data_IF_293442437351
#
_entry.id   IF_293442437351
#
_cell.length_a   1.000
_cell.length_b   1.000
_cell.length_c   1.000
_cell.angle_alpha   90.00
_cell.angle_beta   90.00
_cell.angle_gamma   90.00
#
_symmetry.space_group_name_H-M   'P 1'
#
loop_
_entity.id
_entity.type
_entity.pdbx_description
1 polymer ?
#
# COMPACT_ATOMS: atom_id res chain seq x y z
N UNK A 1 21.41 -13.66 -7.95
CA UNK A 1 19.97 -12.75 -8.27
C UNK A 1 20.41 -11.14 -7.50
N UNK A 2 19.78 -10.41 -7.29
CA UNK A 2 19.77 -9.13 -6.70
C UNK A 2 19.53 -9.54 -5.61
N UNK A 3 19.31 -9.05 -4.44
CA UNK A 3 18.84 -9.24 -2.74
C UNK A 3 18.01 -8.15 -2.93
N UNK A 4 16.98 -9.03 -1.79
CA UNK A 4 15.81 -8.07 -1.36
C UNK A 4 15.45 -6.47 -1.24
N UNK A 5 16.53 -5.85 -0.60
CA UNK A 5 16.61 -4.33 -0.83
C UNK A 5 17.12 -3.40 -1.91
N UNK A 6 17.94 -4.46 -3.06
CA UNK A 6 18.32 -3.95 -4.50
C UNK A 6 17.17 -4.10 -4.95
N UNK A 7 16.44 -5.38 -5.15
CA UNK A 7 15.06 -4.87 -5.61
C UNK A 7 14.06 -4.57 -5.44
N UNK A 8 14.09 -4.16 -4.24
CA UNK A 8 13.00 -2.79 -3.87
C UNK A 8 13.38 -1.85 -4.03
N UNK A 9 14.54 -1.27 -4.13
CA UNK A 9 14.95 -0.03 -4.63
C UNK A 9 15.01 0.49 -5.75
N UNK A 10 15.37 -1.21 -7.20
CA UNK A 10 14.99 -0.84 -8.34
C UNK A 10 13.36 -0.76 -8.78
N UNK A 11 12.60 -1.78 -7.95
CA UNK A 11 11.08 -1.58 -7.89
C UNK A 11 10.25 -0.23 -7.48
N UNK A 12 10.78 0.68 -6.62
CA UNK A 12 10.29 2.12 -6.35
C UNK A 12 10.77 3.03 -6.98
N UNK A 13 11.71 2.97 -7.69
CA UNK A 13 12.74 3.83 -8.74
C UNK A 13 11.49 3.54 -9.71
N UNK A 14 11.33 2.55 -10.58
CA UNK A 14 10.62 2.35 -11.65
C UNK A 14 9.34 2.71 -11.11
N UNK A 15 8.62 2.56 -10.16
CA UNK A 15 7.23 3.05 -10.01
C UNK A 15 6.97 4.65 -9.88
N UNK A 16 8.03 4.58 -9.65
CA UNK A 16 8.12 6.79 -8.93
C UNK A 16 8.54 7.06 -10.31
N UNK A 17 9.18 6.72 -11.57
CA UNK A 17 9.19 7.20 -12.60
C UNK A 17 7.91 7.06 -13.49
N UNK A 18 7.25 6.11 -13.11
CA UNK A 18 5.93 6.26 -13.49
C UNK A 18 4.93 7.05 -13.26
N UNK A 19 4.85 7.20 -12.02
CA UNK A 19 4.11 8.11 -10.78
C UNK A 19 4.22 9.21 -11.39
N UNK A 20 5.43 9.98 -11.82
CA UNK A 20 5.91 11.35 -12.55
C UNK A 20 5.22 11.35 -14.08
N UNK A 21 5.69 9.79 -15.05
CA UNK A 21 4.36 10.46 -15.87
C UNK A 21 3.36 10.57 -16.04
N UNK A 22 2.67 9.78 -15.66
CA UNK A 22 1.19 9.84 -15.25
C UNK A 22 0.60 11.32 -14.67
N UNK A 23 1.76 11.70 -13.65
CA UNK A 23 1.15 13.19 -12.95
C UNK A 23 1.34 14.15 -13.93
N UNK A 24 2.12 14.16 -14.96
CA UNK A 24 2.31 14.79 -16.44
C UNK A 24 0.88 14.89 -17.17
N UNK A 25 0.64 13.60 -17.32
CA UNK A 25 -0.41 13.03 -18.48
C UNK A 25 -1.91 13.74 -17.25
N UNK A 26 -2.08 13.60 -16.59
CA UNK A 26 -3.31 13.68 -15.54
C UNK A 26 -3.31 15.08 -15.19
N UNK A 27 -2.63 15.67 -14.08
CA UNK A 27 -2.33 16.82 -14.07
C UNK A 27 -2.04 18.00 -14.28
N UNK A 28 -1.10 17.84 -15.48
CA UNK A 28 0.20 18.76 -16.39
C UNK A 28 0.98 19.21 -15.70
N UNK A 29 1.40 18.30 -14.39
CA UNK A 29 2.44 18.39 -13.36
C UNK A 29 3.70 17.93 -13.67
N UNK A 30 4.75 18.81 -14.10
CA UNK A 30 6.18 18.39 -14.07
C UNK A 30 6.91 18.47 -12.90
N UNK A 31 7.08 17.25 -12.33
CA UNK A 31 7.84 16.76 -11.24
C UNK A 31 8.98 17.03 -11.50
N UNK A 32 9.81 17.87 -10.60
CA UNK A 32 11.50 17.68 -10.57
C UNK A 32 12.17 15.94 -10.53
N UNK A 33 12.74 15.80 -11.48
CA UNK A 33 14.11 14.77 -11.49
C UNK A 33 14.75 14.22 -10.19
N UNK A 34 14.84 15.27 -9.62
CA UNK A 34 15.26 14.93 -8.12
C UNK A 34 13.86 14.05 -7.28
N UNK A 35 12.78 14.42 -7.21
CA UNK A 35 11.64 13.89 -6.76
C UNK A 35 11.87 12.53 -6.60
N UNK A 36 12.44 11.77 -7.74
CA UNK A 36 12.44 10.40 -8.45
C UNK A 36 12.54 9.85 -7.11
N UNK A 37 14.06 9.88 -6.88
CA UNK A 37 15.12 9.49 -5.89
C UNK A 37 14.43 9.49 -4.16
N UNK A 38 13.95 10.90 -3.67
CA UNK A 38 13.66 11.16 -2.76
C UNK A 38 12.35 10.32 -2.44
N UNK A 39 11.13 10.40 -3.25
CA UNK A 39 9.92 9.40 -3.05
C UNK A 39 9.87 8.08 -2.95
N UNK A 40 11.46 7.38 -3.74
CA UNK A 40 11.79 6.23 -3.39
C UNK A 40 12.55 5.51 -1.99
N UNK A 41 13.48 6.48 -2.07
CA UNK A 41 13.69 6.37 -0.20
C UNK A 41 12.82 6.54 0.67
N UNK A 42 11.68 7.69 0.58
CA UNK A 42 10.75 7.78 1.20
C UNK A 42 9.82 6.55 1.78
N UNK A 43 9.40 6.04 0.16
CA UNK A 43 8.62 4.63 0.24
C UNK A 43 9.24 3.56 0.84
N UNK A 44 10.73 3.46 0.62
CA UNK A 44 11.28 1.86 1.65
C UNK A 44 11.59 2.21 2.97
N UNK A 45 11.87 3.46 3.14
CA UNK A 45 11.52 3.87 4.82
C UNK A 45 10.47 3.92 5.25
N UNK A 46 9.27 4.23 5.10
CA UNK A 46 7.87 4.34 5.33
C UNK A 46 7.85 2.56 5.11
N UNK A 47 7.84 2.25 4.50
CA UNK A 47 7.57 0.71 4.38
C UNK A 47 8.57 -0.19 5.94
N UNK A 48 9.70 0.15 5.71
CA UNK A 48 10.56 -0.63 6.78
C UNK A 48 9.69 -0.57 8.17
N UNK A 49 9.55 0.99 8.43
CA UNK A 49 8.94 1.49 9.76
C UNK A 49 7.17 1.13 9.97
N UNK A 50 6.32 0.48 8.86
CA UNK A 50 5.36 0.13 8.94
C UNK A 50 5.68 -1.59 9.26
N UNK A 51 6.23 -2.37 8.37
CA UNK A 51 6.48 -3.76 8.69
C UNK A 51 7.44 -3.95 9.94
N UNK A 52 8.05 -2.74 10.71
CA UNK A 52 8.31 -3.10 12.11
C UNK A 52 7.54 -2.78 12.86
N UNK A 53 6.41 -1.72 12.75
CA UNK A 53 5.13 -2.04 14.13
C UNK A 53 4.39 -3.45 13.53
N UNK A 54 4.33 -3.68 12.54
CA UNK A 54 3.61 -4.96 12.27
C UNK A 54 4.04 -6.24 12.73
N UNK A 55 5.21 -6.34 12.96
CA UNK A 55 6.24 -7.29 13.43
C UNK A 55 5.72 -7.39 14.52
N UNK A 56 6.18 -6.21 15.35
CA UNK A 56 6.03 -6.08 16.49
C UNK A 56 4.84 -6.26 17.55
N UNK A 57 3.54 -6.09 16.74
CA UNK A 57 2.32 -6.47 16.99
C UNK A 57 2.03 -7.58 17.11
N UNK A 58 2.93 -8.73 16.07
CA UNK A 58 3.01 -9.94 15.63
C UNK A 58 3.48 -10.53 16.62
N UNK A 59 4.72 -9.97 18.06
CA UNK A 59 5.18 -10.30 18.75
C UNK A 59 4.71 -10.42 20.03
N UNK A 60 3.83 -9.86 19.93
CA UNK A 60 2.57 -9.95 21.24
C UNK A 60 1.48 -10.67 20.46
N UNK A 61 1.99 -12.34 21.51
CA UNK A 61 1.27 -13.56 20.86
C UNK A 61 -0.07 -13.13 20.81
N UNK A 62 -0.82 -12.90 19.44
CA UNK A 62 -2.33 -13.03 19.03
C UNK A 62 -2.33 -14.93 19.55
N UNK A 63 -2.78 -14.99 20.70
CA UNK A 63 -3.41 -16.48 21.20
C UNK A 63 -4.19 -16.84 20.36
N UNK A 64 -3.90 -17.93 19.09
CA UNK A 64 -4.19 -18.45 18.21
C UNK A 64 -5.08 -17.69 17.71
N UNK A 65 -5.59 -16.74 16.80
CA UNK A 65 -6.61 -16.40 16.07
C UNK A 65 -6.91 -17.39 14.82
N UNK A 66 -8.23 -18.06 15.66
CA UNK A 66 -8.82 -19.01 14.59
C UNK A 66 -9.77 -17.88 13.51
N UNK A 67 -8.68 -17.56 11.93
CA UNK A 67 -9.51 -16.88 11.52
C UNK A 67 -11.00 -17.52 11.14
N UNK A 68 -11.61 -17.63 12.00
CA UNK A 68 -13.01 -18.17 11.67
C UNK A 68 -13.91 -16.90 12.62
N UNK A 69 -14.89 -16.37 11.08
CA UNK A 69 -15.99 -15.36 11.19
C UNK A 69 -16.82 -15.51 13.01
N UNK A 70 -16.61 -14.71 13.50
CA UNK A 70 -17.06 -14.32 15.11
C UNK A 70 -17.98 -13.31 14.63
N UNK A 71 -18.97 -13.65 15.57
CA UNK A 71 -20.29 -12.82 15.14
C UNK A 71 -19.68 -11.70 16.08
N UNK A 72 -20.71 -10.02 15.66
CA UNK A 72 -20.63 -9.20 16.29
C UNK A 72 -20.88 -8.69 17.27
N UNK A 73 -20.26 -8.35 18.66
CA UNK A 73 -21.37 -7.80 19.73
C UNK A 73 -22.56 -7.41 19.52
N UNK A 74 -23.44 -7.76 20.62
CA UNK A 74 -24.67 -6.95 20.92
C UNK A 74 -24.41 -5.33 20.38
N UNK A 75 -25.34 -4.87 19.80
CA UNK A 75 -25.47 -3.42 18.94
C UNK A 75 -24.17 -3.25 18.21
N UNK A 76 -23.41 -4.12 17.12
CA UNK A 76 -22.44 -3.96 16.18
C UNK A 76 -22.73 -4.74 14.89
N UNK A 77 -22.83 -4.60 13.94
CA UNK A 77 -23.32 -4.48 12.29
C UNK A 77 -22.02 -4.89 11.80
N UNK A 78 -21.81 -6.27 10.46
CA UNK A 78 -20.60 -6.39 10.05
C UNK A 78 -21.15 -5.45 8.73
N UNK A 79 -20.94 -4.65 8.05
CA UNK A 79 -20.97 -4.34 6.56
C UNK A 79 -19.73 -4.97 5.78
N UNK A 80 -19.97 -5.54 5.00
CA UNK A 80 -19.01 -5.87 3.49
C UNK A 80 -19.44 -4.61 2.59
N UNK A 81 -18.33 -4.33 2.51
CA UNK A 81 -18.55 -3.36 1.14
C UNK A 81 -17.95 -3.59 0.08
N UNK A 82 -17.97 -3.31 -0.90
CA UNK A 82 -17.55 -4.00 -2.18
C UNK A 82 -17.53 -2.46 -3.09
N UNK A 83 -16.70 -2.78 -4.26
CA UNK A 83 -16.29 -1.61 -4.82
C UNK A 83 -16.44 -2.95 -6.41
N UNK A 84 -17.29 -2.59 -7.73
CA UNK A 84 -17.11 -2.68 -8.99
C UNK A 84 -16.99 -2.16 -10.01
N UNK A 85 -15.61 -2.21 -10.73
CA UNK A 85 -15.34 -1.11 -12.19
C UNK A 85 -16.03 -1.81 -13.28
N UNK A 86 -16.62 -0.89 -14.13
CA UNK A 86 -17.07 -1.43 -15.37
C UNK A 86 -17.46 -0.38 -16.12
N UNK A 87 -16.17 -0.50 -17.25
CA UNK A 87 -15.97 0.65 -18.31
C UNK A 87 -16.02 1.90 -17.46
N UNK A 88 -16.49 2.81 -18.00
CA UNK A 88 -16.40 3.90 -17.36
C UNK A 88 -17.48 4.20 -15.58
N UNK A 89 -18.14 3.56 -15.37
CA UNK A 89 -18.68 2.59 -14.48
C UNK A 89 -18.20 2.42 -13.07
N UNK A 90 -18.95 2.79 -11.68
CA UNK A 90 -18.52 2.51 -10.46
C UNK A 90 -19.90 2.37 -9.99
N UNK A 91 -19.72 0.47 -9.73
CA UNK A 91 -20.53 0.35 -8.28
C UNK A 91 -20.04 0.35 -7.04
N UNK A 92 -21.13 0.63 -6.26
CA UNK A 92 -20.39 0.29 -4.37
C UNK A 92 -21.26 -0.19 -3.83
N UNK A 93 -21.33 -1.41 -3.28
CA UNK A 93 -22.25 -2.15 -2.14
C UNK A 93 -21.77 -2.46 -0.81
#
# INVERSE_FOLDING_TARGET
>A
GLNDEDAAQVATMLWSIWKQRNNKVWNNTVDAQSHVITRAEELIRDWAAVRTVQNRATEVQPGVVMNRWNKPLPGRFKCNIDAAFTGDKVGIG
#
